data_IF_212771476735
#
_entry.id   IF_212771476735
#
_cell.length_a   1.000
_cell.length_b   1.000
_cell.length_c   1.000
_cell.angle_alpha   90.00
_cell.angle_beta   90.00
_cell.angle_gamma   90.00
#
_symmetry.space_group_name_H-M   'P 1'
#
loop_
_entity.id
_entity.type
_entity.pdbx_description
1 polymer ?
#
# COMPACT_ATOMS: atom_id res chain seq x y z
N UNK A 1 -9.07 -4.69 10.43
CA UNK A 1 -8.21 -4.80 9.23
C UNK A 1 -8.87 -5.98 8.25
N UNK A 2 -9.91 -5.80 7.63
CA UNK A 2 -10.38 -6.67 6.94
C UNK A 2 -9.17 -6.66 5.39
N UNK A 3 -8.76 -8.48 4.59
CA UNK A 3 -8.43 -8.04 3.86
C UNK A 3 -9.16 -9.20 2.97
N UNK A 4 -8.97 -9.08 1.28
CA UNK A 4 -8.90 -10.36 0.70
C UNK A 4 -8.58 -10.15 -0.49
N UNK A 5 -8.11 -11.55 -0.79
CA UNK A 5 -7.09 -11.96 -2.16
C UNK A 5 -8.01 -11.75 -3.37
N UNK A 6 -6.76 -11.41 -3.88
CA UNK A 6 -7.57 -11.24 -5.72
C UNK A 6 -6.31 -11.59 -6.81
N UNK A 7 -6.94 -12.48 -7.78
CA UNK A 7 -6.57 -12.28 -9.09
C UNK A 7 -6.21 -11.19 -10.06
N UNK A 8 -5.17 -11.12 -10.78
CA UNK A 8 -4.82 -10.22 -11.42
C UNK A 8 -6.10 -10.00 -12.29
N UNK A 9 -6.98 -10.67 -12.86
CA UNK A 9 -8.33 -10.24 -13.54
C UNK A 9 -9.43 -9.57 -12.66
N UNK A 10 -9.50 -9.50 -11.28
CA UNK A 10 -10.03 -8.77 -9.64
C UNK A 10 -9.73 -7.36 -9.85
N UNK A 11 -8.20 -7.10 -10.37
CA UNK A 11 -7.77 -6.03 -10.28
C UNK A 11 -8.89 -4.97 -10.49
N UNK A 12 -8.95 -3.44 -10.47
CA UNK A 12 -9.21 -2.51 -10.81
C UNK A 12 -8.51 -2.07 -12.03
N UNK A 13 -8.83 -2.13 -13.07
CA UNK A 13 -8.08 -1.82 -14.58
C UNK A 13 -6.99 -0.42 -14.38
N UNK A 14 -6.93 0.17 -13.41
CA UNK A 14 -6.18 1.38 -13.35
C UNK A 14 -5.13 1.03 -12.13
N UNK A 15 -4.96 -0.62 -11.80
CA UNK A 15 -3.84 -1.11 -10.91
C UNK A 15 -3.10 -1.74 -11.69
N UNK A 16 -3.94 -2.52 -12.66
CA UNK A 16 -3.50 -2.95 -13.95
C UNK A 16 -2.65 -2.46 -14.36
N UNK A 17 -2.84 -0.98 -14.87
CA UNK A 17 -1.80 -0.33 -15.33
C UNK A 17 -0.72 -0.07 -14.94
N UNK A 18 -0.91 0.03 -13.82
CA UNK A 18 0.35 1.14 -12.55
C UNK A 18 1.23 -0.55 -12.48
N UNK A 19 0.79 -1.87 -12.41
CA UNK A 19 1.67 -2.67 -12.57
C UNK A 19 2.31 -3.47 -13.84
N UNK A 20 1.84 -3.05 -15.08
CA UNK A 20 2.13 -3.03 -16.34
C UNK A 20 2.87 -2.35 -17.16
N UNK A 21 3.85 -1.08 -15.87
CA UNK A 21 4.47 0.03 -16.53
C UNK A 21 3.85 1.03 -17.24
N UNK A 22 3.68 2.21 -17.19
CA UNK A 22 3.40 3.74 -17.91
C UNK A 22 2.41 4.16 -17.05
N UNK A 23 1.61 4.80 -15.67
CA UNK A 23 0.95 5.54 -15.51
C UNK A 23 1.59 6.31 -14.35
N UNK A 24 1.51 7.45 -14.20
CA UNK A 24 1.59 8.22 -13.37
C UNK A 24 -0.18 8.61 -12.85
N UNK A 25 -0.28 7.65 -11.90
CA UNK A 25 -2.13 7.91 -11.71
C UNK A 25 -2.44 8.92 -10.69
N UNK A 26 -3.52 9.60 -11.20
CA UNK A 26 -4.58 11.18 -10.41
C UNK A 26 -4.04 10.67 -8.65
N UNK A 27 -4.09 11.97 -8.24
CA UNK A 27 -3.26 12.04 -6.51
C UNK A 27 -4.25 11.08 -5.68
N UNK A 28 -3.87 10.51 -4.99
CA UNK A 28 -4.75 9.83 -3.79
C UNK A 28 -5.61 11.23 -2.94
N UNK A 29 -6.24 11.41 -1.94
CA UNK A 29 -7.11 12.26 -1.31
C UNK A 29 -6.66 12.28 0.20
N UNK A 30 -5.69 11.36 0.08
CA UNK A 30 -5.02 11.52 1.78
C UNK A 30 -3.85 11.60 1.69
N UNK A 31 -3.32 12.42 2.62
CA UNK A 31 -1.91 12.06 3.34
C UNK A 31 -1.04 10.55 3.85
N UNK A 32 -0.12 9.94 3.68
CA UNK A 32 0.18 8.96 4.51
C UNK A 32 2.16 9.42 4.40
N UNK A 33 2.50 8.18 4.92
CA UNK A 33 3.56 8.41 5.59
C UNK A 33 4.10 6.79 5.67
N UNK A 34 5.38 6.21 5.21
CA UNK A 34 5.36 4.63 5.69
C UNK A 34 7.09 4.85 5.71
N UNK A 35 7.19 3.95 6.75
CA UNK A 35 8.46 3.43 7.21
C UNK A 35 8.75 2.66 6.99
N UNK A 36 9.95 1.89 5.97
CA UNK A 36 10.17 0.78 5.79
C UNK A 36 11.29 0.49 6.38
N UNK A 37 11.33 -1.34 7.01
CA UNK A 37 12.97 -0.99 7.89
C UNK A 37 13.55 -2.52 7.00
N UNK A 38 15.06 -2.62 7.76
CA UNK A 38 16.07 -3.24 6.19
C UNK A 38 15.88 -4.81 7.42
N UNK A 39 16.90 -5.57 7.06
CA UNK A 39 16.44 -7.22 7.89
C UNK A 39 16.92 -6.98 9.79
N UNK A 40 17.84 -5.75 9.92
CA UNK A 40 18.09 -5.74 11.37
C UNK A 40 16.84 -4.84 11.90
N UNK A 41 15.93 -4.75 11.46
CA UNK A 41 14.77 -3.64 11.84
C UNK A 41 15.01 -2.05 12.11
N UNK A 42 16.24 -1.97 11.35
CA UNK A 42 16.37 -0.56 11.22
C UNK A 42 15.45 0.13 10.40
N UNK A 43 15.41 1.66 10.09
CA UNK A 43 14.75 2.46 9.20
C UNK A 43 15.54 2.60 8.12
N UNK A 44 14.99 1.88 7.11
CA UNK A 44 15.96 1.85 5.86
C UNK A 44 15.23 2.66 4.60
N UNK A 45 14.27 3.11 4.83
CA UNK A 45 13.16 4.02 3.80
C UNK A 45 12.00 4.72 4.34
N UNK A 46 12.02 6.01 3.58
CA UNK A 46 10.68 6.53 4.35
C UNK A 46 10.02 7.36 2.67
N UNK A 47 8.82 7.00 3.10
CA UNK A 47 7.89 7.58 1.81
C UNK A 47 6.92 8.09 2.36
N UNK A 48 6.49 9.85 1.72
CA UNK A 48 5.49 10.65 2.58
C UNK A 48 5.05 11.05 1.61
N UNK A 49 3.66 11.27 1.11
CA UNK A 49 2.61 12.33 0.35
C UNK A 49 1.50 11.74 -0.39
N UNK A 50 1.29 12.20 -1.79
CA UNK A 50 -0.32 11.51 -2.04
C UNK A 50 0.24 10.56 -3.35
N UNK A 51 1.37 10.30 -3.46
CA UNK A 51 2.26 9.83 -4.93
C UNK A 51 2.01 8.66 -5.05
N UNK A 52 1.30 8.12 -6.07
CA UNK A 52 0.73 6.76 -6.40
C UNK A 52 2.00 5.44 -7.32
N UNK A 53 2.99 5.70 -6.93
CA UNK A 53 4.47 4.98 -7.31
C UNK A 53 3.77 3.49 -6.61
N UNK A 54 4.38 2.36 -7.63
CA UNK A 54 4.76 1.24 -6.98
C UNK A 54 6.13 1.49 -6.11
N UNK A 55 5.55 0.74 -4.90
CA UNK A 55 6.54 0.97 -4.01
C UNK A 55 6.97 -0.41 -3.63
N UNK A 56 8.60 -0.59 -4.05
CA UNK A 56 9.21 -1.51 -3.70
C UNK A 56 9.84 -1.78 -3.39
N UNK A 57 10.75 -1.12 -2.17
CA UNK A 57 11.54 -1.56 -0.97
C UNK A 57 11.48 -1.54 0.26
N UNK A 58 12.46 -1.60 0.96
CA UNK A 58 12.45 -1.94 2.18
C UNK A 58 11.45 -3.36 2.84
N UNK A 59 11.49 -3.12 3.82
CA UNK A 59 10.82 -5.04 4.46
C UNK A 59 10.14 -3.81 5.43
N UNK A 60 8.62 -5.13 6.16
CA UNK A 60 8.03 -5.05 7.13
C UNK A 60 7.68 -3.55 7.01
N UNK A 61 6.81 -2.47 6.21
CA UNK A 61 6.39 -1.79 6.50
C UNK A 61 5.76 -1.35 7.04
N UNK A 62 6.01 -0.02 7.86
CA UNK A 62 5.14 0.22 9.03
C UNK A 62 4.26 1.82 8.27
N UNK A 63 2.83 1.67 7.95
CA UNK A 63 1.76 2.67 7.79
C UNK A 63 1.45 3.47 8.68
N UNK A 64 1.64 4.93 8.68
CA UNK A 64 0.98 5.87 9.66
C UNK A 64 -0.11 6.72 9.06
N UNK A 65 -1.36 6.65 8.96
CA UNK A 65 -2.74 7.22 8.18
C UNK A 65 -3.37 7.89 9.48
N UNK A 66 -3.51 9.50 9.52
CA UNK A 66 -4.33 9.93 10.46
C UNK A 66 -3.79 9.38 11.90
N UNK A 67 -2.25 9.50 11.91
CA UNK A 67 -2.01 9.06 13.63
C UNK A 67 -2.17 7.68 13.91
N UNK A 68 -2.75 7.02 12.89
CA UNK A 68 -2.86 5.35 13.47
C UNK A 68 -1.66 4.73 12.42
N UNK A 69 -1.20 3.98 13.29
CA UNK A 69 -0.24 2.58 12.60
C UNK A 69 -0.96 1.47 12.53
N UNK A 70 -0.67 0.82 11.37
CA UNK A 70 -0.44 -0.36 11.22
C UNK A 70 1.35 -0.82 10.46
N UNK A 71 0.73 -2.40 10.47
CA UNK A 71 2.34 -2.77 10.32
C UNK A 71 1.92 -4.15 9.17
N UNK A 72 2.62 -4.07 7.85
CA UNK A 72 2.43 -4.85 6.54
C UNK A 72 3.94 -5.79 6.58
N UNK A 73 3.62 -6.56 6.84
CA UNK A 73 4.52 -7.79 6.91
C UNK A 73 4.88 -7.65 5.37
N UNK A 74 5.94 -7.50 4.68
CA UNK A 74 6.34 -7.25 3.01
C UNK A 74 7.81 -7.48 3.00
N UNK A 75 8.32 -8.33 2.06
CA UNK A 75 9.44 -8.67 1.44
C UNK A 75 10.15 -7.14 0.80
N UNK A 76 11.29 -7.17 0.95
CA UNK A 76 11.51 -6.47 0.18
C UNK A 76 11.74 -7.11 -0.89
N UNK A 77 11.23 -6.06 -2.68
CA UNK A 77 11.24 -6.74 -3.71
C UNK A 77 9.43 -5.63 -3.79
N UNK A 78 8.29 -6.53 -2.84
CA UNK A 78 7.29 -6.83 -2.65
C UNK A 78 6.37 -5.35 -3.25
N UNK A 79 5.94 -5.31 -4.23
CA UNK A 79 5.28 -4.33 -4.59
C UNK A 79 3.71 -3.81 -3.88
N UNK A 80 3.77 -2.92 -3.69
CA UNK A 80 2.66 -2.79 -3.21
C UNK A 80 1.78 -0.81 -3.58
N UNK A 81 0.50 -0.83 -3.54
CA UNK A 81 -0.31 0.52 -4.12
C UNK A 81 -1.14 0.74 -3.20
N UNK A 82 -1.39 2.43 -3.21
CA UNK A 82 -2.36 2.86 -2.21
C UNK A 82 -3.61 3.74 -3.12
N UNK A 83 -4.69 3.17 -2.95
CA UNK A 83 -5.45 3.86 -3.84
C UNK A 83 -6.57 3.92 -3.71
N UNK A 84 -7.64 4.59 -3.18
CA UNK A 84 -9.37 4.64 -3.04
C UNK A 84 -9.54 4.05 -1.94
N UNK A 85 -8.96 4.57 -1.16
CA UNK A 85 -9.35 4.41 0.81
C UNK A 85 -8.57 3.02 1.14
N UNK A 86 -7.83 2.12 0.24
CA UNK A 86 -7.37 0.89 0.15
C UNK A 86 -5.54 0.62 -0.43
N UNK A 87 -4.82 -0.35 0.54
CA UNK A 87 -4.17 -1.04 -0.03
C UNK A 87 -4.02 -2.38 -0.87
N UNK A 88 -3.30 -2.30 -2.15
CA UNK A 88 -3.17 -3.84 -2.43
C UNK A 88 -1.69 -3.65 -2.45
N UNK A 89 -1.66 -5.48 -2.25
CA UNK A 89 0.07 -5.75 -2.51
C UNK A 89 0.42 -7.01 -2.53
N UNK A 90 1.67 -7.64 -2.95
CA UNK A 90 1.78 -8.87 -3.54
C UNK A 90 3.11 -9.35 -2.88
N UNK A 91 3.35 -10.34 -2.62
CA UNK A 91 4.48 -10.80 -1.97
C UNK A 91 5.32 -11.67 -3.13
N UNK A 92 4.78 -11.84 -4.59
CA UNK A 92 4.64 -12.82 -5.05
C UNK A 92 5.05 -12.30 -6.25
N UNK A 93 5.12 -10.84 -6.74
CA UNK A 93 5.62 -10.16 -8.16
C UNK A 93 6.99 -9.94 -8.53
N UNK A 94 7.61 -10.36 -9.37
CA UNK A 94 8.77 -10.38 -9.76
C UNK A 94 8.65 -9.47 -11.14
N UNK A 95 8.79 -8.19 -11.00
CA UNK A 95 8.82 -7.13 -11.91
C UNK A 95 9.53 -7.53 -13.25
N UNK A 96 10.77 -7.73 -13.06
CA UNK A 96 12.09 -8.58 -13.88
C UNK A 96 11.25 -9.54 -14.66
N UNK A 97 10.27 -10.50 -14.37
CA UNK A 97 10.24 -11.82 -14.87
C UNK A 97 8.69 -11.28 -15.64
N UNK A 98 8.51 -10.28 -15.29
CA UNK A 98 6.80 -9.86 -15.80
C UNK A 98 5.62 -11.65 -15.29
N UNK A 99 5.95 -11.24 -14.18
CA UNK A 99 4.92 -12.57 -14.13
C UNK A 99 3.61 -12.01 -13.40
N UNK A 100 2.99 -10.57 -13.32
CA UNK A 100 1.45 -9.92 -12.79
C UNK A 100 0.79 -10.80 -12.85
N UNK A 101 0.25 -11.18 -14.14
CA UNK A 101 -0.96 -12.32 -14.41
C UNK A 101 -0.96 -13.15 -13.31
N UNK A 102 0.19 -14.09 -13.55
CA UNK A 102 -0.48 -14.95 -12.11
C UNK A 102 -0.03 -14.51 -10.70
N UNK A 103 0.49 -13.46 -10.54
CA UNK A 103 0.62 -13.51 -8.99
C UNK A 103 -0.85 -13.18 -8.21
N UNK A 104 -0.91 -13.65 -6.79
CA UNK A 104 -1.81 -13.16 -5.80
C UNK A 104 -1.59 -11.83 -5.55
N UNK A 105 -2.76 -11.04 -5.52
CA UNK A 105 -2.57 -9.66 -4.93
C UNK A 105 -3.78 -10.03 -3.54
N UNK A 106 -3.24 -8.67 -2.48
CA UNK A 106 -4.03 -8.73 -1.63
C UNK A 106 -4.96 -7.12 -1.16
N UNK A 107 -5.88 -6.83 -1.04
CA UNK A 107 -6.43 -5.94 -0.98
C UNK A 107 -6.92 -5.88 0.70
N UNK A 108 -6.15 -4.66 1.17
CA UNK A 108 -6.90 -4.33 2.66
C UNK A 108 -7.62 -2.92 2.33
N UNK A 109 -8.70 -2.87 3.00
CA UNK A 109 -9.46 -1.81 3.34
C UNK A 109 -8.82 -0.48 4.69
N UNK A 110 -8.56 0.73 4.06
CA UNK A 110 -8.27 1.33 5.27
C UNK A 110 -9.05 2.36 5.49
N UNK A 111 -10.33 1.95 5.30
CA UNK A 111 -11.96 2.83 6.11
C UNK A 111 -11.18 3.24 7.61
N UNK A 112 -11.12 1.92 8.50
CA UNK A 112 -10.81 2.22 9.36
C UNK A 112 -9.95 3.30 10.28
N UNK A 113 -8.61 2.99 9.52
CA UNK A 113 -7.46 3.92 9.59
C UNK A 113 -7.78 5.81 9.15
N UNK A 114 -8.71 5.30 7.76
CA UNK A 114 -8.72 6.84 7.54
C UNK A 114 -10.09 7.19 8.20
N UNK A 115 -11.02 6.68 8.80
CA UNK A 115 -11.94 7.59 10.03
C UNK A 115 -11.93 7.69 11.08
N UNK A 116 -10.62 8.58 11.38
CA UNK A 116 -10.77 9.27 12.66
C UNK A 116 -10.88 10.86 12.50
N UNK A 117 -12.17 11.06 11.97
CA UNK A 117 -12.75 12.58 12.46
C UNK A 117 -14.42 12.27 12.79
N UNK A 118 -14.43 11.41 14.33
CA UNK A 118 -15.57 11.28 14.54
C UNK A 118 -15.78 11.02 16.00
N UNK A 119 -14.30 11.37 16.50
CA UNK A 119 -14.36 11.11 18.33
C UNK A 119 -13.34 12.23 18.96
N UNK A 120 -13.37 13.19 17.96
CA UNK A 120 -13.29 14.53 18.60
C UNK A 120 -14.31 16.05 18.74
N UNK A 121 -15.65 14.88 19.38
CA UNK A 121 -16.53 15.34 19.61
C UNK A 121 -16.09 16.23 21.20
N UNK A 122 -15.68 17.39 21.70
CA UNK A 122 -15.39 18.40 22.40
C UNK A 122 -16.98 18.18 23.88
N UNK A 123 -16.31 17.42 24.55
CA UNK A 123 -16.88 17.24 25.85
C UNK A 123 -16.62 18.57 26.51
N UNK A 124 -17.01 19.64 26.48
CA UNK A 124 -16.73 20.71 27.14
C UNK A 124 -17.31 20.21 28.80
#
# INVERSE_FOLDING_TARGET
MQSRELTFDELPKELKEVYQESALTKKDSFFYEIKSLDLENNISHYWSGMNKGLLTKGHNHHFLINGQEFKLRANQGDPFVLRNNKLYYTEKLNLSAKNFEKATYVEIDLAEYLNKKASCKHGL
#
